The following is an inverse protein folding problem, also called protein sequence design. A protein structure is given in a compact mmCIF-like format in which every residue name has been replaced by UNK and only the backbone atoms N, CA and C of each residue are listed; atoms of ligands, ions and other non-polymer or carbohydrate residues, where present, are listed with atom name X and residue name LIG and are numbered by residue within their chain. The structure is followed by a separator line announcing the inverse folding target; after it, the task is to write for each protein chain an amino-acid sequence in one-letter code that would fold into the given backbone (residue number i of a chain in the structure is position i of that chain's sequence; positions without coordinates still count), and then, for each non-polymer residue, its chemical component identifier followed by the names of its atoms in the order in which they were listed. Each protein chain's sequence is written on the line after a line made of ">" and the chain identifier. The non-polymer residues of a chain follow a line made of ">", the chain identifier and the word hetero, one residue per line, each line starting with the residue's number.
data_IF_053058732328
#
_entry.id   IF_053058732328
#
_cell.length_a   1.000
_cell.length_b   1.000
_cell.length_c   1.000
_cell.angle_alpha   90.00
_cell.angle_beta   90.00
_cell.angle_gamma   90.00
#
_symmetry.space_group_name_H-M   'P 1'
#
loop_
_entity.id
_entity.type
_entity.pdbx_description
1 polymer ?
#
# COMPACT_ATOMS: atom_id res chain seq x y z
N UNK A 1 -20.86 5.83 -9.39
CA UNK A 1 -19.80 6.79 -10.43
C UNK A 1 -18.77 5.87 -10.69
N UNK A 2 -17.86 5.83 -11.99
CA UNK A 2 -17.32 5.11 -12.62
C UNK A 2 -15.93 6.27 -12.44
N UNK A 3 -14.85 6.20 -11.63
CA UNK A 3 -13.65 6.85 -11.40
C UNK A 3 -13.29 6.77 -12.68
N UNK A 4 -12.75 8.26 -13.15
CA UNK A 4 -11.78 8.42 -14.39
C UNK A 4 -10.56 7.65 -13.86
N UNK A 5 -9.66 7.32 -15.59
CA UNK A 5 -8.64 6.18 -15.47
C UNK A 5 -7.53 7.36 -15.18
N UNK A 6 -7.41 8.50 -15.56
CA UNK A 6 -6.90 9.72 -14.10
C UNK A 6 -6.48 9.86 -13.05
N UNK A 7 -7.97 8.94 -11.95
CA UNK A 7 -8.17 9.54 -10.97
C UNK A 7 -7.58 7.47 -10.02
N UNK A 8 -7.32 6.80 -10.73
CA UNK A 8 -6.84 5.84 -10.13
C UNK A 8 -5.19 5.72 -9.86
N UNK A 9 -4.95 5.48 -8.08
CA UNK A 9 -3.92 5.25 -7.73
C UNK A 9 -3.44 3.94 -7.72
N UNK A 10 -4.48 2.82 -7.26
CA UNK A 10 -3.99 1.44 -7.32
C UNK A 10 -5.02 0.47 -6.93
N UNK A 11 -4.92 -0.44 -7.23
CA UNK A 11 -6.13 -1.26 -6.70
C UNK A 11 -5.31 -2.38 -5.36
N UNK A 12 -5.79 -2.75 -4.67
CA UNK A 12 -5.42 -3.98 -3.39
C UNK A 12 -6.38 -5.15 -4.00
N UNK A 13 -5.94 -6.14 -4.78
CA UNK A 13 -6.60 -6.82 -5.33
C UNK A 13 -6.17 -8.54 -3.73
N UNK A 14 -7.39 -9.02 -3.56
CA UNK A 14 -7.14 -10.41 -2.89
C UNK A 14 -6.79 -11.43 -3.48
N UNK A 15 -5.37 -11.77 -3.50
CA UNK A 15 -4.42 -12.92 -3.72
C UNK A 15 -5.51 -14.33 -3.90
N UNK A 16 -6.69 -14.44 -3.14
CA UNK A 16 -7.72 -16.08 -3.50
C UNK A 16 -8.83 -15.46 -3.00
N UNK A 17 -9.92 -16.24 -3.94
CA UNK A 17 -11.18 -16.31 -3.12
C UNK A 17 -11.30 -16.73 -1.69
N UNK A 18 -12.36 -16.04 -0.88
CA UNK A 18 -12.66 -16.59 0.71
C UNK A 18 -11.34 -16.49 1.66
N UNK A 19 -10.07 -15.77 1.17
CA UNK A 19 -9.19 -15.76 2.58
C UNK A 19 -9.30 -14.17 3.02
N UNK A 20 -8.67 -13.66 4.20
CA UNK A 20 -8.77 -12.46 4.74
C UNK A 20 -8.75 -11.05 3.90
N UNK A 21 -7.90 -10.89 3.02
CA UNK A 21 -7.86 -10.35 2.30
C UNK A 21 -9.55 -10.25 1.39
N UNK A 22 -10.13 -11.43 0.79
CA UNK A 22 -11.45 -11.27 0.33
C UNK A 22 -12.32 -11.11 1.11
N UNK A 23 -12.30 -11.49 2.31
CA UNK A 23 -12.99 -10.49 3.36
C UNK A 23 -12.97 -8.97 3.77
N UNK A 24 -11.52 -8.79 3.47
CA UNK A 24 -11.68 -7.30 3.57
C UNK A 24 -12.65 -6.31 2.88
N UNK A 25 -12.99 -6.93 1.28
CA UNK A 25 -13.46 -6.35 0.64
C UNK A 25 -14.86 -6.56 0.57
N UNK A 26 -15.84 -7.32 1.53
CA UNK A 26 -17.09 -7.24 2.41
C UNK A 26 -17.07 -6.72 3.52
N UNK A 27 -16.37 -6.14 3.95
CA UNK A 27 -16.84 -4.92 5.00
C UNK A 27 -16.90 -3.72 5.07
N UNK A 28 -18.17 -3.55 5.56
CA UNK A 28 -18.93 -1.98 5.25
C UNK A 28 -18.33 -0.83 5.03
N UNK A 29 -17.86 -0.82 5.72
CA UNK A 29 -16.76 0.50 5.80
C UNK A 29 -15.54 0.47 4.52
N UNK A 30 -15.19 -0.10 4.39
CA UNK A 30 -14.68 -0.38 2.94
C UNK A 30 -15.58 -0.20 1.59
N UNK A 31 -16.91 -0.15 1.45
CA UNK A 31 -17.92 -0.67 0.56
C UNK A 31 -17.36 0.38 -0.84
N UNK A 32 -17.13 2.01 -0.46
CA UNK A 32 -17.07 2.58 -0.86
C UNK A 32 -15.64 3.17 -2.00
N UNK A 33 -14.74 2.11 -1.70
CA UNK A 33 -13.33 1.97 -1.95
C UNK A 33 -13.57 0.79 -2.95
N UNK A 34 -14.63 -0.02 -2.96
CA UNK A 34 -15.37 -1.56 -3.59
C UNK A 34 -15.07 -1.04 -5.06
N UNK A 35 -14.54 -2.06 -6.03
CA UNK A 35 -14.66 -1.95 -7.25
C UNK A 35 -14.53 -3.12 -8.07
N UNK A 36 -15.33 -3.77 -9.35
CA UNK A 36 -15.15 -4.89 -9.71
C UNK A 36 -13.68 -5.40 -10.76
N UNK A 37 -13.10 -6.54 -10.35
CA UNK A 37 -11.66 -6.78 -11.17
C UNK A 37 -12.33 -6.92 -12.47
N UNK A 38 -13.39 -7.78 -12.46
CA UNK A 38 -14.09 -7.53 -14.47
C UNK A 38 -14.59 -6.41 -15.17
N UNK A 39 -15.07 -5.63 -14.68
CA UNK A 39 -15.75 -4.19 -14.70
C UNK A 39 -14.45 -3.30 -15.18
N UNK A 40 -13.38 -3.40 -15.02
CA UNK A 40 -12.04 -2.42 -15.23
C UNK A 40 -10.93 -3.03 -16.28
N UNK A 41 -11.16 -2.85 -17.75
CA UNK A 41 -10.40 -3.66 -18.61
C UNK A 41 -8.75 -3.08 -18.58
N UNK A 42 -8.41 -2.16 -18.05
CA UNK A 42 -7.07 -2.42 -17.20
C UNK A 42 -6.82 -2.93 -16.25
N UNK A 43 -7.74 -3.11 -15.20
CA UNK A 43 -7.17 -4.08 -14.32
C UNK A 43 -7.40 -5.69 -14.55
N UNK A 44 -8.58 -5.95 -15.51
CA UNK A 44 -8.88 -7.45 -15.70
C UNK A 44 -7.56 -7.88 -16.98
N UNK A 45 -7.24 -7.07 -17.62
CA UNK A 45 -6.08 -7.05 -18.52
C UNK A 45 -4.40 -7.36 -17.86
N UNK A 46 -4.69 -7.00 -16.57
CA UNK A 46 -2.98 -6.89 -15.90
C UNK A 46 -3.00 -8.05 -15.30
N UNK A 47 -4.13 -8.69 -14.40
CA UNK A 47 -4.14 -9.88 -13.77
C UNK A 47 -4.87 -10.96 -14.56
N UNK A 48 -4.88 -11.36 -15.89
CA UNK A 48 -5.69 -12.46 -17.27
C UNK A 48 -3.80 -12.77 -17.03
N UNK A 49 -2.77 -12.19 -16.68
CA UNK A 49 -1.80 -13.25 -17.05
C UNK A 49 -1.39 -13.96 -15.50
N UNK A 50 -2.22 -13.90 -14.73
CA UNK A 50 -2.49 -14.79 -13.39
C UNK A 50 -3.19 -16.07 -13.22
N UNK A 51 -2.34 -16.99 -13.42
CA UNK A 51 -3.04 -18.12 -14.01
C UNK A 51 -4.29 -18.50 -12.30
N UNK A 52 -4.15 -17.81 -11.39
CA UNK A 52 -5.38 -18.43 -10.17
C UNK A 52 -6.13 -17.19 -9.17
N UNK A 53 -5.59 -16.25 -10.19
CA UNK A 53 -6.59 -14.51 -9.51
C UNK A 53 -8.48 -15.05 -9.92
N UNK A 54 -9.16 -15.21 -8.51
CA UNK A 54 -10.30 -15.70 -8.31
C UNK A 54 -11.28 -14.73 -7.78
N UNK A 55 -10.33 -13.46 -7.14
CA UNK A 55 -11.42 -12.31 -6.78
C UNK A 55 -11.89 -11.75 -7.32
N UNK A 56 -13.57 -11.53 -7.43
CA UNK A 56 -14.05 -10.49 -8.18
C UNK A 56 -14.24 -8.71 -7.78
N UNK A 57 -13.82 -8.92 -6.62
CA UNK A 57 -13.56 -7.49 -5.99
C UNK A 57 -12.22 -7.49 -5.57
N UNK A 58 -11.95 -5.87 -5.46
CA UNK A 58 -10.60 -5.45 -5.37
C UNK A 58 -11.27 -4.06 -4.60
N UNK A 59 -10.14 -3.44 -3.75
CA UNK A 59 -10.04 -2.17 -2.81
C UNK A 59 -9.38 -1.37 -3.75
N UNK A 60 -10.26 0.37 -4.45
CA UNK A 60 -9.30 0.91 -4.90
C UNK A 60 -9.00 2.09 -4.68
N UNK A 61 -7.67 2.63 -4.42
CA UNK A 61 -7.09 4.05 -4.09
C UNK A 61 -7.49 4.94 -5.28
N UNK A 62 -7.87 6.03 -5.05
CA UNK A 62 -8.25 7.61 -5.86
C UNK A 62 -7.28 8.32 -4.99
N UNK A 63 -7.20 9.45 -6.24
CA UNK A 63 -7.08 10.70 -5.86
C UNK A 63 -8.39 11.60 -5.08
N UNK A 64 -9.16 11.55 -5.99
CA UNK A 64 -10.88 11.66 -5.75
C UNK A 64 -11.30 11.64 -3.84
N UNK A 65 -11.15 10.61 -3.93
CA UNK A 65 -11.78 9.77 -2.47
C UNK A 65 -10.18 9.84 -1.62
N UNK A 66 -9.99 11.47 -1.22
CA UNK A 66 -8.47 11.38 -0.14
C UNK A 66 -8.78 10.07 1.16
N UNK A 67 -7.73 9.99 2.04
CA UNK A 67 -7.58 9.50 2.57
C UNK A 67 -8.39 10.31 4.34
N UNK A 68 -7.96 9.26 5.20
CA UNK A 68 -8.76 10.32 6.54
C UNK A 68 -7.49 11.35 6.90
N UNK A 69 -6.07 10.54 6.54
CA UNK A 69 -5.11 11.50 6.95
C UNK A 69 -4.17 11.97 5.45
N UNK A 70 -3.52 13.40 5.29
CA UNK A 70 -3.45 13.89 4.29
C UNK A 70 -1.86 12.65 3.63
N UNK A 71 -2.15 12.99 2.18
CA UNK A 71 -0.69 11.48 1.83
C UNK A 71 -1.21 10.13 2.09
N UNK A 72 -1.68 9.69 2.91
CA UNK A 72 -1.39 8.34 3.53
C UNK A 72 -2.78 7.50 3.81
N UNK A 73 -2.96 6.09 2.79
CA UNK A 73 -3.73 5.23 3.44
C UNK A 73 -3.63 4.26 4.36
N UNK A 74 -4.30 4.36 5.76
CA UNK A 74 -3.81 3.71 6.98
C UNK A 74 -4.74 2.63 6.43
N UNK A 75 -4.22 1.47 6.57
CA UNK A 75 -4.65 0.06 6.63
C UNK A 75 -3.93 -0.83 8.30
N UNK A 76 -5.82 -1.59 8.79
CA UNK A 76 -5.68 -1.58 9.80
C UNK A 76 -6.88 -1.97 10.00
N UNK A 77 -7.11 -2.75 11.62
CA UNK A 77 -8.59 -2.67 12.47
C UNK A 77 -9.27 -1.92 12.65
N UNK A 78 -8.83 -0.77 13.01
CA UNK A 78 -9.62 0.79 13.81
C UNK A 78 -10.29 1.00 12.65
N UNK A 79 -11.75 1.29 12.05
CA UNK A 79 -12.38 2.08 11.31
C UNK A 79 -12.49 3.79 11.64
N UNK A 80 -11.84 4.01 12.81
CA UNK A 80 -11.89 5.50 13.03
C UNK A 80 -10.58 6.10 12.35
N UNK A 81 -9.34 5.03 12.57
CA UNK A 81 -8.14 5.85 11.51
C UNK A 81 -7.96 5.51 10.60
N UNK A 82 -8.63 4.18 10.35
CA UNK A 82 -7.68 3.38 8.89
C UNK A 82 -8.91 3.64 7.52
N UNK A 83 -8.08 4.05 6.49
CA UNK A 83 -8.96 4.35 5.66
C UNK A 83 -9.22 2.74 4.90
N UNK A 84 -8.13 1.72 4.99
CA UNK A 84 -8.95 -0.05 4.52
C UNK A 84 -8.84 -0.37 5.83
N UNK A 85 -10.05 -1.43 6.27
CA UNK A 85 -10.51 -1.82 7.30
C UNK A 85 -10.03 -3.50 7.16
N UNK A 86 -9.25 -3.56 7.87
CA UNK A 86 -8.61 -5.42 7.67
C UNK A 86 -9.36 -5.85 8.72
N UNK A 87 -9.35 -7.45 8.42
CA UNK A 87 -10.29 -8.33 9.54
C UNK A 87 -9.93 -8.30 10.66
N UNK A 88 -10.51 -8.44 11.98
CA UNK A 88 -9.84 -8.78 13.12
C UNK A 88 -9.55 -9.83 13.34
N UNK A 89 -8.02 -10.04 12.76
CA UNK A 89 -7.20 -11.15 13.59
C UNK A 89 -5.90 -11.05 14.71
N UNK A 90 -5.70 -12.19 14.87
CA UNK A 90 -4.63 -11.75 15.66
C UNK A 90 -3.04 -11.55 14.72
N UNK A 91 -2.44 -10.56 15.28
CA UNK A 91 -0.97 -10.11 14.58
C UNK A 91 -1.36 -8.60 14.44
N UNK A 92 -2.37 -8.63 13.60
CA UNK A 92 -3.38 -7.11 12.71
C UNK A 92 -3.10 -5.79 13.68
N UNK A 93 -2.58 -4.96 13.92
CA UNK A 93 -2.64 -4.01 14.36
C UNK A 93 -3.91 -2.68 14.29
N UNK A 94 -3.69 -2.06 15.34
CA UNK A 94 -4.99 -1.33 14.98
C UNK A 94 -4.78 0.04 13.76
N UNK A 95 -4.09 0.34 13.99
CA UNK A 95 -3.22 0.74 12.63
C UNK A 95 -1.90 -0.03 12.15
N UNK A 96 -1.35 -0.70 11.10
CA UNK A 96 -0.70 -1.61 10.43
C UNK A 96 -0.04 -0.94 10.32
N UNK A 97 -0.09 -0.65 8.66
CA UNK A 97 0.75 -0.25 7.47
C UNK A 97 0.19 1.24 6.76
N UNK A 98 0.49 1.68 6.52
CA UNK A 98 0.28 2.99 5.85
C UNK A 98 0.55 2.65 4.10
N UNK A 99 0.17 3.07 3.29
CA UNK A 99 0.26 3.17 1.61
C UNK A 99 0.69 5.11 1.54
N UNK A 100 1.41 5.27 0.95
CA UNK A 100 2.19 6.69 0.89
C UNK A 100 2.88 7.15 -0.45
N UNK A 101 2.57 8.60 -0.79
CA UNK A 101 4.03 9.02 -1.94
C UNK A 101 5.27 9.15 -1.24
N UNK A 102 6.61 8.76 -1.58
CA UNK A 102 7.44 9.55 -1.04
C UNK A 102 7.95 10.88 -2.38
N UNK A 103 9.21 11.12 -1.72
CA UNK A 103 9.48 12.79 -2.88
C UNK A 103 9.94 12.25 -4.13
N UNK A 104 9.65 11.30 -4.62
CA UNK A 104 9.65 11.14 -6.10
C UNK A 104 8.68 10.37 -6.59
N UNK A 105 7.55 10.67 -6.10
CA UNK A 105 6.44 10.26 -6.40
C UNK A 105 6.18 8.99 -6.64
N UNK A 106 6.92 8.25 -5.87
CA UNK A 106 6.41 6.67 -6.01
C UNK A 106 6.16 5.83 -4.79
N UNK A 107 4.63 4.97 -5.31
CA UNK A 107 4.22 4.47 -4.41
C UNK A 107 4.84 3.78 -3.51
N UNK A 108 4.29 3.97 -2.03
CA UNK A 108 5.17 3.25 -0.97
C UNK A 108 4.37 2.35 0.36
N UNK A 109 4.89 1.46 0.67
CA UNK A 109 4.26 1.01 1.92
C UNK A 109 5.27 1.44 3.13
N UNK A 110 4.88 2.01 4.05
CA UNK A 110 5.51 1.86 5.58
C UNK A 110 4.63 1.14 6.40
N UNK A 111 5.53 0.48 7.11
CA UNK A 111 4.67 -0.53 8.46
C UNK A 111 5.20 0.15 9.62
N UNK A 112 4.30 -0.18 10.11
CA UNK A 112 4.64 0.28 11.88
C UNK A 112 3.87 0.09 12.71
N UNK A 113 3.68 -1.63 12.20
CA UNK A 113 2.87 -2.58 13.78
C UNK A 113 3.57 -3.48 14.19
N UNK A 114 3.49 -3.66 15.10
CA UNK A 114 4.19 -4.73 16.30
C UNK A 114 4.56 -6.12 15.60
N UNK A 115 3.95 -6.48 14.71
CA UNK A 115 4.26 -8.26 14.27
C UNK A 115 4.96 -7.91 12.73
N UNK A 116 4.77 -6.67 12.11
CA UNK A 116 5.76 -6.32 10.95
C UNK A 116 5.01 -6.89 9.78
N UNK A 117 5.40 -6.19 8.42
CA UNK A 117 4.31 -6.43 7.04
C UNK A 117 5.35 -7.38 6.31
N UNK A 118 5.04 -7.81 5.94
CA UNK A 118 5.69 -8.67 4.67
C UNK A 118 5.54 -8.12 3.03
N UNK A 119 6.80 -7.77 2.19
CA UNK A 119 6.20 -7.22 1.03
C UNK A 119 7.17 -8.84 -0.21
N UNK A 120 6.48 -9.36 -1.10
CA UNK A 120 6.89 -9.94 -1.72
C UNK A 120 6.78 -9.32 -3.42
N UNK A 121 8.06 -9.37 -4.08
CA UNK A 121 8.34 -9.03 -5.30
C UNK A 121 8.52 -10.35 -6.29
N UNK A 122 7.46 -10.88 -7.09
CA UNK A 122 7.64 -12.25 -8.11
C UNK A 122 7.06 -12.93 -6.55
N UNK A 123 8.35 -13.71 -6.18
CA UNK A 123 8.70 -14.82 -5.47
C UNK A 123 9.36 -14.54 -4.29
N UNK A 124 10.08 -13.67 -4.37
CA UNK A 124 11.24 -13.19 -3.50
C UNK A 124 10.33 -12.10 -1.81
N UNK A 125 10.92 -12.29 -0.94
CA UNK A 125 10.39 -11.26 0.21
C UNK A 125 11.28 -11.57 1.00
N UNK A 126 11.68 -10.19 1.92
CA UNK A 126 12.50 -10.33 3.48
C UNK A 126 11.91 -10.82 4.52
N UNK A 127 10.48 -11.44 4.30
CA UNK A 127 9.88 -11.71 5.39
C UNK A 127 9.26 -10.36 6.50
N UNK A 128 8.59 -10.85 7.29
CA UNK A 128 7.72 -9.61 8.15
C UNK A 128 9.00 -8.82 8.64
N UNK A 129 8.62 -7.36 8.30
CA UNK A 129 9.75 -6.37 8.92
C UNK A 129 8.75 -5.25 9.87
N UNK A 130 9.33 -4.95 10.70
CA UNK A 130 8.54 -3.67 11.27
C UNK A 130 9.17 -2.77 11.02
N UNK A 131 8.76 -1.28 11.62
CA UNK A 131 9.39 -0.55 10.87
C UNK A 131 10.10 0.16 9.53
N UNK A 132 9.86 -0.55 8.78
CA UNK A 132 10.54 -0.65 7.38
C UNK A 132 9.50 -0.38 6.09
N UNK A 133 10.12 0.37 5.30
CA UNK A 133 9.35 0.88 3.95
C UNK A 133 9.81 0.25 2.31
N UNK A 134 8.57 0.00 1.34
CA UNK A 134 8.94 -1.09 0.64
C UNK A 134 8.09 -0.12 -0.60
N UNK A 135 9.10 0.34 -1.95
CA UNK A 135 8.50 0.33 -2.66
C UNK A 135 7.51 -0.36 -3.79
N UNK A 136 6.51 0.36 -3.79
CA UNK A 136 5.52 -0.35 -4.87
C UNK A 136 5.25 0.20 -6.11
N UNK A 137 5.70 1.31 -6.67
CA UNK A 137 5.80 1.62 -7.91
C UNK A 137 7.21 2.22 -8.01
N UNK A 138 6.97 2.72 -9.93
CA UNK A 138 7.84 3.41 -10.07
C UNK A 138 8.50 5.13 -10.08
N UNK A 139 7.18 5.47 -10.43
CA UNK A 139 7.11 6.88 -9.94
C UNK A 139 7.75 7.74 -10.76
N UNK A 140 7.79 8.21 -11.22
CA UNK A 140 8.67 9.41 -12.01
C UNK A 140 10.32 8.56 -12.82
N UNK A 141 10.88 8.11 -11.35
CA UNK A 141 12.35 7.74 -11.80
C UNK A 141 12.34 6.52 -12.46
N UNK A 142 11.62 5.82 -12.91
CA UNK A 142 11.62 4.33 -13.72
C UNK A 142 12.87 3.13 -13.03
N UNK A 143 12.89 3.71 -11.73
CA UNK A 143 13.70 3.34 -10.94
C UNK A 143 12.97 1.36 -10.57
N UNK A 144 12.03 1.13 -10.43
CA UNK A 144 11.33 0.10 -10.20
C UNK A 144 11.92 -1.01 -11.34
N UNK A 145 12.37 -2.36 -11.05
CA UNK A 145 12.45 -3.21 -11.78
C UNK A 145 11.28 -3.11 -12.96
N UNK A 146 11.62 -3.16 -14.44
CA UNK A 146 10.75 -3.68 -15.01
C UNK A 146 10.64 -5.00 -15.13
N UNK A 147 11.22 -5.66 -14.71
CA UNK A 147 11.17 -7.36 -14.24
C UNK A 147 10.26 -7.87 -13.29
N UNK A 148 10.17 -7.09 -12.03
CA UNK A 148 8.71 -6.99 -11.21
C UNK A 148 7.52 -6.86 -11.74
N UNK A 149 6.93 -8.08 -11.80
CA UNK A 149 5.66 -8.30 -12.81
C UNK A 149 4.37 -8.57 -11.39
N UNK A 150 4.95 -8.65 -10.17
CA UNK A 150 3.96 -9.14 -9.39
C UNK A 150 4.14 -8.45 -7.97
N UNK A 151 3.48 -7.52 -7.35
CA UNK A 151 3.93 -6.93 -5.58
C UNK A 151 2.48 -7.69 -4.83
N UNK A 152 3.17 -8.25 -3.87
CA UNK A 152 1.83 -8.84 -2.75
C UNK A 152 2.08 -7.96 -1.64
N UNK A 153 1.70 -7.71 -0.74
CA UNK A 153 1.30 -7.04 1.11
C UNK A 153 0.67 -7.68 1.18
N UNK A 154 1.78 -8.59 2.41
CA UNK A 154 1.30 -9.57 3.26
C UNK A 154 1.15 -8.92 4.35
N UNK A 155 -0.48 -8.43 5.38
CA UNK A 155 -0.23 -8.24 6.48
C UNK A 155 -0.69 -9.17 7.25
N UNK A 156 0.09 -10.31 8.03
CA UNK A 156 -0.33 -11.34 9.03
C UNK A 156 -1.25 -11.93 8.15
N UNK A 157 -1.18 -12.72 7.01
CA UNK A 157 -2.44 -13.64 6.02
C UNK A 157 -2.89 -12.89 5.30
N UNK A 158 -2.98 -11.39 5.78
CA UNK A 158 -4.10 -10.85 4.89
C UNK A 158 -3.32 -10.55 3.27
N UNK A 159 -3.52 -11.37 2.22
CA UNK A 159 -2.47 -11.04 0.83
C UNK A 159 -3.55 -10.34 0.27
N UNK A 160 -2.69 -8.98 -0.63
CA UNK A 160 -3.50 -8.06 -1.39
C UNK A 160 -1.97 -8.03 -2.60
N UNK A 161 -2.45 -9.07 -4.03
CA UNK A 161 -1.89 -8.09 -5.17
C UNK A 161 -2.25 -6.74 -5.28
N UNK A 162 -1.10 -5.88 -5.27
CA UNK A 162 -0.94 -4.52 -5.08
C UNK A 162 -0.62 -4.16 -6.79
N UNK A 163 -1.58 -3.47 -7.76
CA UNK A 163 -1.92 -3.12 -9.20
C UNK A 163 -1.69 -1.85 -9.40
N UNK A 164 -0.86 -0.79 -9.46
CA UNK A 164 -0.60 0.22 -9.69
C UNK A 164 -0.99 0.67 -11.12
N UNK A 165 -1.76 2.14 -11.32
CA UNK A 165 -1.83 2.54 -12.62
C UNK A 165 -0.88 3.28 -13.37
N UNK A 166 -0.74 2.65 -13.93
CA UNK A 166 0.36 3.45 -15.08
C UNK A 166 0.23 4.54 -15.45
N UNK A 167 0.98 5.70 -15.18
CA UNK A 167 0.94 6.91 -15.84
C UNK A 167 1.87 7.32 -16.50
N UNK A 168 2.85 6.57 -17.03
CA UNK A 168 3.68 7.01 -17.84
C UNK A 168 3.80 7.87 -19.01
N UNK A 169 2.91 7.73 -19.25
CA UNK A 169 1.90 8.97 -20.12
C UNK A 169 1.63 10.04 -19.98
N UNK A 170 1.06 10.38 -19.05
CA UNK A 170 0.74 11.91 -18.31
C UNK A 170 1.02 11.68 -16.92
N UNK A 171 2.80 11.75 -16.90
CA UNK A 171 3.27 11.93 -16.13
C UNK A 171 3.59 13.94 -15.56
N UNK A 172 3.35 14.73 -15.51
CA UNK A 172 3.57 16.21 -15.18
C UNK A 172 2.35 16.12 -14.48
N UNK A 173 0.88 15.86 -15.01
CA UNK A 173 -0.24 15.85 -14.44
C UNK A 173 -0.29 14.64 -13.13
N UNK A 174 0.45 13.69 -13.59
CA UNK A 174 0.30 12.44 -12.07
C UNK A 174 0.86 13.18 -11.05
N UNK A 175 2.11 14.16 -10.98
CA UNK A 175 2.96 14.50 -10.18
C UNK A 175 2.54 15.38 -9.63
N UNK A 176 1.66 16.31 -10.18
CA UNK A 176 0.54 17.44 -9.31
C UNK A 176 -0.55 17.00 -8.81
N UNK A 177 -1.39 16.05 -9.10
CA UNK A 177 -1.92 15.15 -8.21
C UNK A 177 -1.84 14.79 -7.68
N UNK A 178 -0.41 13.70 -7.23
CA UNK A 178 0.52 13.27 -6.34
C UNK A 178 0.58 14.50 -5.04
N UNK A 179 1.26 15.88 -5.65
CA UNK A 179 1.49 16.60 -4.63
C UNK A 179 0.14 16.99 -4.43
N UNK A 180 -0.98 17.67 -4.94
CA UNK A 180 -2.26 18.05 -4.52
C UNK A 180 -2.59 16.83 -3.14
N UNK A 181 -2.31 15.65 -2.93
CA UNK A 181 -2.76 14.59 -2.58
C UNK A 181 -2.31 14.57 -1.05
N UNK A 182 -0.77 14.78 -1.31
CA UNK A 182 0.02 15.24 0.01
C UNK A 182 -0.07 16.55 0.86
N UNK A 183 -0.78 17.45 0.14
CA UNK A 183 -1.06 18.90 0.51
C UNK A 183 -2.36 19.24 1.56
N UNK A 184 -3.27 18.42 0.91
CA UNK A 184 -5.05 18.20 1.57
C UNK A 184 -5.08 18.08 2.92
N UNK A 185 -5.85 19.12 3.44
CA UNK A 185 -5.35 19.15 4.53
C UNK A 185 -6.58 18.46 4.99
N UNK A 186 -6.49 17.11 6.11
CA UNK A 186 -7.46 16.30 6.46
C UNK A 186 -8.87 16.79 7.10
N UNK A 187 -10.16 16.68 6.25
CA UNK A 187 -11.13 16.79 6.93
C UNK A 187 -11.46 16.90 8.38
N UNK A 188 -10.87 15.92 9.08
CA UNK A 188 -10.55 16.16 10.48
C UNK A 188 -9.99 17.05 11.29
N UNK A 189 -9.05 17.56 10.21
CA UNK A 189 -7.99 18.73 10.88
C UNK A 189 -8.86 20.31 11.45
N UNK A 190 -9.91 20.37 10.72
CA UNK A 190 -11.01 21.40 10.98
C UNK A 190 -11.56 21.12 12.69
N UNK A 191 -11.94 20.17 12.76
CA UNK A 191 -12.39 19.65 13.93
C UNK A 191 -11.57 19.00 14.71
N UNK A 192 -10.36 18.62 14.69
CA UNK A 192 -9.82 17.75 15.62
C UNK A 192 -8.75 18.50 16.82
N UNK A 193 -8.78 19.66 16.07
CA UNK A 193 -7.18 20.94 16.36
C UNK A 193 -7.73 21.72 17.47
N UNK A 194 -9.31 22.06 17.27
CA UNK A 194 -9.97 22.44 18.81
C UNK A 194 -9.90 21.47 20.22
N UNK A 195 -9.85 20.31 19.83
CA UNK A 195 -10.04 19.31 20.95
C UNK A 195 -8.73 18.55 21.29
N UNK A 196 -8.13 18.89 20.62
CA UNK A 196 -6.52 17.93 20.74
C UNK A 196 -5.39 18.10 21.58
N UNK A 197 -5.70 18.80 23.20
CA UNK A 197 -5.14 18.84 24.09
C UNK A 197 -4.32 17.51 24.93
N UNK A 198 -5.19 16.05 24.10
CA UNK A 198 -5.28 15.29 25.04
C UNK A 198 -4.84 13.93 23.93
N UNK A 199 -3.82 14.56 23.12
CA UNK A 199 -3.24 13.03 22.02
C UNK A 199 -1.68 13.09 22.98
N UNK A 200 -1.32 12.02 23.42
CA UNK A 200 -0.02 11.97 23.93
C UNK A 200 0.64 12.19 23.27
N UNK A 201 2.21 12.72 23.08
CA UNK A 201 3.32 13.10 22.32
C UNK A 201 3.92 11.73 21.80
N UNK A 202 3.79 10.83 22.11
CA UNK A 202 4.52 9.85 21.70
C UNK A 202 3.47 8.95 20.69
N UNK A 203 2.88 9.39 20.64
CA UNK A 203 1.73 9.14 19.29
C UNK A 203 2.01 10.16 18.05
N UNK A 204 2.38 11.66 18.14
CA UNK A 204 2.85 12.01 17.17
C UNK A 204 4.46 11.90 17.12
N UNK A 205 5.27 11.78 17.89
CA UNK A 205 6.55 11.44 17.54
C UNK A 205 6.62 9.98 16.51
N UNK A 206 5.70 8.95 16.60
CA UNK A 206 5.36 7.91 15.75
C UNK A 206 5.55 8.54 14.50
N UNK A 207 4.26 9.32 14.11
CA UNK A 207 4.32 10.13 12.64
C UNK A 207 4.86 11.13 11.43
N UNK A 208 5.96 11.54 13.54
CA UNK A 208 6.93 12.48 12.63
C UNK A 208 8.29 11.10 12.14
N UNK A 209 8.20 10.18 12.78
CA UNK A 209 9.39 9.45 12.69
C UNK A 209 9.15 8.88 11.11
N UNK A 210 7.91 8.56 10.42
CA UNK A 210 7.46 8.07 9.17
C UNK A 210 7.84 9.31 8.31
N UNK A 211 7.79 10.73 8.17
CA UNK A 211 8.20 11.53 7.54
C UNK A 211 9.51 12.30 7.45
N UNK A 212 10.66 12.07 8.77
CA UNK A 212 12.14 11.97 8.83
C UNK A 212 12.75 11.19 8.52
N UNK A 213 12.30 10.02 8.51
CA UNK A 213 13.29 8.97 7.87
C UNK A 213 13.01 8.84 6.60
N UNK A 214 11.93 9.45 5.92
CA UNK A 214 12.28 9.09 4.20
C UNK A 214 13.16 10.70 3.79
N UNK A 215 13.43 11.94 4.64
CA UNK A 215 14.13 12.76 5.01
C UNK A 215 15.87 12.28 5.11
N UNK A 216 15.90 11.21 5.95
CA UNK A 216 17.71 11.18 5.81
C UNK A 216 17.89 9.70 4.69
N UNK A 217 18.44 11.03 4.00
CA UNK A 217 19.33 9.95 2.55
C UNK A 217 19.68 8.82 2.66
N UNK A 218 18.98 7.94 3.19
CA UNK A 218 19.27 6.45 2.87
C UNK A 218 18.86 6.20 1.36
N UNK A 219 18.91 5.92 0.42
CA UNK A 219 18.18 5.81 -0.83
C UNK A 219 17.40 4.26 -0.57
N UNK A 220 16.11 4.28 -0.90
CA UNK A 220 15.54 3.28 -0.74
C UNK A 220 16.07 1.97 -2.42
N UNK A 221 17.08 2.35 -2.67
CA UNK A 221 17.79 1.77 -4.13
C UNK A 221 18.78 0.88 -3.05
N UNK A 222 19.15 1.41 -1.85
CA UNK A 222 19.89 0.76 -1.32
C UNK A 222 19.42 -0.90 -0.88
N UNK A 223 18.05 -0.57 -0.29
CA UNK A 223 17.60 -1.82 0.45
C UNK A 223 16.86 -2.64 -0.83
N UNK A 224 16.87 -1.84 -2.64
CA UNK A 224 15.96 -2.88 -3.45
C UNK A 224 17.43 -3.86 -3.90
N UNK A 225 18.45 -3.06 -4.00
CA UNK A 225 20.05 -3.63 -5.11
C UNK A 225 20.71 -4.71 -4.01
N UNK A 226 20.39 -4.38 -2.53
CA UNK A 226 20.62 -5.70 -1.74
C UNK A 226 20.52 -6.95 -1.85
N UNK A 227 18.80 -6.97 -2.37
CA UNK A 227 18.12 -8.12 -2.59
C UNK A 227 18.73 -8.92 -4.44
N UNK A 228 18.87 -7.91 -5.23
CA UNK A 228 19.58 -8.18 -6.68
C UNK A 228 20.50 -9.06 -6.79
N UNK A 229 21.62 -8.27 -6.14
CA UNK A 229 23.51 -8.41 -5.64
C UNK A 229 23.32 -10.11 -5.24
N UNK A 230 22.43 -10.58 -4.43
CA UNK A 230 23.24 -12.10 -3.65
C UNK A 230 22.56 -12.87 -5.05
N UNK A 231 23.80 -13.79 -5.30
CA UNK A 231 23.15 -14.97 -6.10
C UNK A 231 22.74 -15.78 -5.34
N UNK A 232 21.46 -16.49 -5.93
CA UNK A 232 20.70 -17.26 -5.62
C UNK A 232 21.56 -19.10 -5.02
N UNK A 233 21.17 -19.13 -3.51
CA UNK A 233 21.95 -20.08 -3.11
C UNK A 233 20.47 -20.96 -2.75
N UNK A 234 20.57 -22.43 -3.35
CA UNK A 234 19.40 -22.92 -3.53
C UNK A 234 19.50 -23.66 -1.57
N UNK A 235 18.65 -23.42 -1.06
CA UNK A 235 18.34 -24.13 0.24
C UNK A 235 18.21 -25.55 0.17
N UNK A 236 19.35 -26.21 0.66
CA UNK A 236 19.96 -27.57 0.26
C UNK A 236 18.86 -27.58 2.09
N UNK A 237 18.15 -28.54 1.84
CA UNK A 237 16.89 -29.32 2.69
C UNK A 237 17.83 -30.33 3.51
N UNK A 238 18.22 -30.05 4.71
CA UNK A 238 19.21 -30.96 5.67
C UNK A 238 18.34 -31.99 5.92
N UNK A 239 18.32 -33.04 5.46
CA UNK A 239 17.28 -34.90 5.72
C UNK A 239 18.36 -34.86 6.72
N UNK A 240 17.54 -35.36 7.40
CA UNK A 240 18.23 -36.31 8.86
C UNK A 240 17.05 -36.86 9.68
#
# INVERSE_FOLDING_TARGET
>A
MTSQPNDIIAWLVPTTHHSLADKSTHISENASRITSTTSNSYLSSRLSNITNHSSERAIQLTFSQPPKRPGSFILGTDPRTCDIILPRTEGISKQHCAISFDAQSRLVLSDFSAKGTQVWYDWESNGDRTDYSWLLSSGCSGEFPSMVQRTIVDIQGVRFQVVVNDRSEDWDTFREQVDQFCEQPSWEDATYWADSSSLLPSEMAAFQHIFVKNTTNEPAEELYLWNLERPWEPMVKASA
#
